data_IF_972182799331
#
_entry.id   IF_972182799331
#
_cell.length_a   1.000
_cell.length_b   1.000
_cell.length_c   1.000
_cell.angle_alpha   90.00
_cell.angle_beta   90.00
_cell.angle_gamma   90.00
#
_symmetry.space_group_name_H-M   'P 1'
#
loop_
_entity.id
_entity.type
_entity.pdbx_description
1 polymer ?
#
# COMPACT_ATOMS: atom_id res chain seq x y z
N UNK A 1 5.99 6.25 16.35
CA UNK A 1 5.15 7.76 15.66
C UNK A 1 3.74 7.56 15.42
N UNK A 2 3.91 7.04 14.11
CA UNK A 2 2.72 7.08 13.39
C UNK A 2 1.38 7.03 14.00
N UNK A 3 1.29 5.99 15.07
CA UNK A 3 0.09 5.45 15.56
C UNK A 3 -0.06 6.63 16.57
N UNK A 4 0.77 7.08 17.37
CA UNK A 4 0.42 8.33 18.60
C UNK A 4 0.25 9.68 17.83
N UNK A 5 0.61 9.91 16.38
CA UNK A 5 -0.23 10.78 16.62
C UNK A 5 -1.39 10.69 15.88
N UNK A 6 -1.79 9.94 15.40
CA UNK A 6 -3.48 9.77 15.10
C UNK A 6 -3.80 9.54 16.47
N UNK A 7 -3.46 8.73 17.60
CA UNK A 7 -4.29 8.89 18.67
C UNK A 7 -4.34 10.01 18.91
N UNK A 8 -3.65 11.10 18.95
CA UNK A 8 -3.62 12.48 19.43
C UNK A 8 -4.91 12.94 18.64
N UNK A 9 -4.53 13.20 17.39
CA UNK A 9 -5.42 13.87 16.48
C UNK A 9 -6.81 13.38 16.89
N UNK A 10 -6.93 12.18 16.61
CA UNK A 10 -8.61 11.78 17.09
C UNK A 10 -8.81 11.79 18.41
N UNK A 11 -8.18 11.78 19.57
CA UNK A 11 -8.25 12.39 20.70
C UNK A 11 -8.98 13.24 20.66
N UNK A 12 -8.59 14.91 19.93
CA UNK A 12 -9.43 15.90 19.80
C UNK A 12 -10.24 16.11 19.21
N UNK A 13 -11.01 14.66 18.40
CA UNK A 13 -12.27 14.71 17.99
C UNK A 13 -13.30 13.82 19.07
N UNK A 14 -12.28 13.76 20.19
CA UNK A 14 -13.12 12.52 21.31
C UNK A 14 -13.18 11.32 21.41
N UNK A 15 -12.42 10.99 20.38
CA UNK A 15 -11.88 9.49 19.70
C UNK A 15 -11.06 8.87 20.74
N UNK A 16 -11.48 7.68 22.11
CA UNK A 16 -10.46 7.44 22.21
C UNK A 16 -9.74 5.63 21.49
N UNK A 17 -8.28 6.19 21.27
CA UNK A 17 -7.66 4.92 20.70
C UNK A 17 -6.42 4.21 21.45
N UNK A 18 -7.23 3.08 21.51
CA UNK A 18 -6.17 2.19 22.18
C UNK A 18 -5.18 1.75 21.41
N UNK A 19 -3.71 1.90 21.42
CA UNK A 19 -2.44 1.43 20.49
C UNK A 19 -2.32 -0.18 20.90
N UNK A 20 -2.68 -1.12 20.36
CA UNK A 20 -2.10 -2.21 20.05
C UNK A 20 -0.81 -2.28 19.70
N UNK A 21 0.31 -2.79 20.53
CA UNK A 21 1.93 -3.08 19.84
C UNK A 21 1.75 -4.66 19.78
N UNK A 22 2.00 -5.29 18.60
CA UNK A 22 1.97 -6.97 18.48
C UNK A 22 2.99 -7.30 17.94
N UNK A 23 3.61 -8.29 18.22
CA UNK A 23 4.96 -8.72 17.57
C UNK A 23 4.45 -9.21 16.24
N UNK A 24 5.66 -9.30 14.82
CA UNK A 24 5.05 -9.52 14.08
C UNK A 24 4.21 -10.73 13.31
N UNK A 25 4.48 -11.87 13.72
CA UNK A 25 4.01 -13.39 14.29
C UNK A 25 2.90 -13.12 14.29
N UNK A 26 2.27 -12.95 15.16
CA UNK A 26 1.21 -12.74 15.67
C UNK A 26 0.69 -11.85 15.06
N UNK A 27 1.34 -10.48 14.91
CA UNK A 27 -0.01 -9.23 14.16
C UNK A 27 -0.65 -10.00 12.67
N UNK A 28 0.49 -10.31 12.07
CA UNK A 28 -0.16 -11.41 10.78
C UNK A 28 -1.68 -12.37 10.69
N UNK A 29 -1.38 -12.79 11.75
CA UNK A 29 -3.13 -13.86 11.91
C UNK A 29 -3.99 -13.07 12.23
N UNK A 30 -3.78 -12.08 13.35
CA UNK A 30 -4.53 -11.07 13.66
C UNK A 30 -5.27 -10.32 12.55
N UNK A 31 -4.11 -9.82 11.63
CA UNK A 31 -4.79 -8.91 10.46
C UNK A 31 -5.55 -9.52 9.54
N UNK A 32 -5.05 -10.79 9.27
CA UNK A 32 -6.37 -11.76 8.40
C UNK A 32 -6.87 -12.56 8.66
N UNK A 33 -7.19 -11.72 10.23
CA UNK A 33 -8.83 -12.22 10.84
C UNK A 33 -9.79 -11.63 10.65
N UNK A 34 -9.11 -10.36 10.26
CA UNK A 34 -9.91 -8.47 10.52
C UNK A 34 -10.32 -8.50 11.91
N UNK A 35 -9.27 -9.18 12.80
CA UNK A 35 -9.42 -8.59 14.50
C UNK A 35 -8.24 -7.49 15.20
N UNK A 36 -9.43 -6.71 14.30
CA UNK A 36 -8.99 -4.86 14.95
C UNK A 36 -10.57 -3.96 14.29
N UNK A 37 -10.21 -2.91 14.76
CA UNK A 37 -10.83 -1.51 13.91
C UNK A 37 -9.69 -1.24 13.01
N UNK A 38 -8.66 -0.86 13.48
CA UNK A 38 -7.83 -0.32 12.60
C UNK A 38 -6.57 -0.96 12.14
N UNK A 39 -6.45 -1.00 11.44
CA UNK A 39 -4.61 -1.91 11.38
C UNK A 39 -3.62 -0.76 10.56
N UNK A 40 -2.66 -0.99 11.12
CA UNK A 40 -1.40 -0.15 10.34
C UNK A 40 -1.20 -1.21 9.26
N UNK A 41 -0.61 -0.91 7.79
CA UNK A 41 -0.73 -1.57 6.65
C UNK A 41 0.69 -0.62 6.06
N UNK A 42 1.11 -1.05 4.60
CA UNK A 42 1.98 -0.74 3.71
C UNK A 42 2.01 -1.61 2.40
N UNK A 43 2.27 -1.30 1.16
CA UNK A 43 2.34 -2.40 0.31
C UNK A 43 3.44 -1.77 -0.32
N UNK A 44 4.69 -2.42 -1.38
CA UNK A 44 5.15 -2.25 -2.05
C UNK A 44 4.78 -2.80 -3.39
N UNK A 45 4.79 -1.90 -4.27
CA UNK A 45 4.43 -2.32 -5.59
C UNK A 45 5.30 -3.04 -6.57
N UNK A 46 4.81 -4.23 -7.17
CA UNK A 46 5.26 -4.71 -7.61
C UNK A 46 5.83 -4.64 -9.33
N UNK A 47 5.03 -3.86 -9.94
CA UNK A 47 5.11 -3.48 -11.11
C UNK A 47 4.96 -2.16 -11.08
N UNK A 48 5.11 -0.91 -12.23
CA UNK A 48 4.76 0.33 -12.32
C UNK A 48 3.20 0.34 -12.85
N UNK A 49 2.02 0.21 -12.49
CA UNK A 49 0.91 0.27 -12.66
C UNK A 49 0.30 0.66 -11.36
N UNK A 50 -0.96 1.89 -10.88
CA UNK A 50 -1.59 2.32 -9.90
C UNK A 50 -2.56 1.06 -9.85
N UNK A 51 -2.99 0.59 -10.78
CA UNK A 51 -3.93 -0.99 -10.36
C UNK A 51 -3.44 -1.92 -9.27
N UNK A 52 -1.59 -1.96 -8.91
CA UNK A 52 -0.96 -3.01 -8.20
C UNK A 52 -1.27 -2.58 -6.78
N UNK A 53 -1.70 -1.37 -6.71
CA UNK A 53 -1.75 -0.78 -5.23
C UNK A 53 -3.46 -1.01 -5.01
N UNK A 54 -4.72 0.11 -5.78
CA UNK A 54 -5.73 -0.35 -5.72
C UNK A 54 -6.28 -1.65 -5.89
N UNK A 55 -6.34 -2.47 -6.82
CA UNK A 55 -6.53 -3.75 -6.65
C UNK A 55 -6.06 -4.50 -5.60
N UNK A 56 -5.84 -4.25 -4.42
CA UNK A 56 -5.70 -5.02 -3.17
C UNK A 56 -7.18 -4.73 -2.40
N UNK A 57 -8.14 -4.08 -2.39
CA UNK A 57 -8.86 -3.89 -1.49
C UNK A 57 -10.50 -4.44 -2.65
N UNK A 58 -10.39 -4.89 -3.76
CA UNK A 58 -11.06 -5.71 -4.52
C UNK A 58 -11.70 -6.68 -3.29
N UNK A 59 -12.98 -7.37 -3.67
CA UNK A 59 -13.90 -7.86 -2.79
C UNK A 59 -13.31 -9.28 -2.52
N UNK A 60 -12.54 -9.99 -3.77
CA UNK A 60 -11.88 -11.37 -3.61
C UNK A 60 -10.61 -11.61 -3.77
N UNK A 61 -9.95 -10.40 -3.04
CA UNK A 61 -8.69 -10.29 -3.24
C UNK A 61 -7.63 -10.59 -1.83
N UNK A 62 -6.56 -11.27 -2.04
CA UNK A 62 -6.47 -12.55 -0.75
C UNK A 62 -5.56 -11.09 0.14
N UNK A 63 -4.89 -10.38 -0.32
CA UNK A 63 -4.64 -9.69 0.46
C UNK A 63 -5.43 -8.52 0.97
N UNK A 64 -6.81 -8.70 1.00
CA UNK A 64 -7.73 -7.39 1.06
C UNK A 64 -8.17 -7.80 2.93
N UNK A 65 -6.97 -7.07 3.42
CA UNK A 65 -7.39 -7.40 4.96
C UNK A 65 -8.11 -7.05 5.82
N UNK A 66 -8.27 -6.19 5.13
CA UNK A 66 -9.44 -5.36 5.91
C UNK A 66 -11.27 -5.46 5.56
N UNK A 67 -11.08 -6.85 4.50
CA UNK A 67 -12.43 -6.97 4.32
C UNK A 67 -13.63 -6.11 3.36
N UNK A 68 -12.81 -4.68 2.79
CA UNK A 68 -13.41 -4.38 2.33
C UNK A 68 -13.94 -4.64 0.93
N UNK A 69 -15.74 -4.23 1.03
CA UNK A 69 -16.24 -4.82 -0.58
C UNK A 69 -17.66 -3.76 -0.58
N UNK A 70 -16.91 -3.24 -2.07
CA UNK A 70 -18.22 -2.45 -2.62
C UNK A 70 -18.03 -3.29 -3.75
N UNK A 71 -19.44 -3.06 -5.00
CA UNK A 71 -19.90 -3.78 -6.02
C UNK A 71 -19.24 -2.94 -6.91
N UNK A 72 -19.70 -1.48 -6.73
CA UNK A 72 -19.33 -0.37 -8.02
C UNK A 72 -17.56 0.08 -7.61
N UNK A 73 -17.06 -0.31 -6.69
CA UNK A 73 -15.54 -0.56 -6.57
C UNK A 73 -15.11 -1.65 -7.59
N UNK A 74 -15.43 -2.86 -7.22
CA UNK A 74 -14.94 -3.88 -8.04
C UNK A 74 -15.02 -3.93 -9.79
N UNK A 75 -16.53 -3.36 -10.07
CA UNK A 75 -17.09 -2.98 -11.16
C UNK A 75 -16.10 -1.92 -12.00
N UNK A 76 -15.33 -0.86 -11.31
CA UNK A 76 -14.88 0.00 -11.78
C UNK A 76 -13.00 -0.64 -12.06
N UNK A 77 -12.96 -1.54 -11.05
CA UNK A 77 -12.00 -1.99 -10.91
C UNK A 77 -11.52 -3.13 -12.21
N UNK A 78 -12.40 -3.64 -12.62
CA UNK A 78 -13.27 -4.87 -14.10
C UNK A 78 -12.84 -3.92 -15.19
N UNK A 79 -13.63 -2.98 -15.29
CA UNK A 79 -13.48 -1.88 -16.13
C UNK A 79 -12.23 -1.69 -16.86
N UNK A 80 -11.25 -1.17 -15.93
CA UNK A 80 -10.20 -0.28 -15.82
C UNK A 80 -9.01 -1.46 -16.77
N UNK A 81 -9.34 -2.64 -16.95
CA UNK A 81 -8.54 -3.75 -17.72
C UNK A 81 -8.73 -3.59 -18.88
N UNK A 82 -8.53 -2.75 -19.85
CA UNK A 82 -8.72 -2.48 -20.96
C UNK A 82 -7.09 -1.83 -21.45
N UNK A 83 -6.93 -2.32 -22.84
CA UNK A 83 -5.90 -1.37 -23.25
C UNK A 83 -5.62 0.18 -23.84
N UNK A 84 -6.95 0.79 -23.77
CA UNK A 84 -6.61 1.90 -23.77
C UNK A 84 -5.95 2.75 -22.45
N UNK A 85 -5.19 3.48 -22.82
CA UNK A 85 -4.79 4.02 -21.08
C UNK A 85 -4.98 4.83 -20.74
N UNK A 86 -5.82 5.53 -21.35
CA UNK A 86 -6.90 7.00 -20.58
C UNK A 86 -8.01 6.19 -19.94
N UNK A 87 -8.44 5.40 -20.35
CA UNK A 87 -9.70 4.54 -20.03
C UNK A 87 -9.53 3.95 -19.13
N UNK A 88 -7.77 3.31 -18.50
CA UNK A 88 -7.87 2.65 -17.92
C UNK A 88 -7.62 3.54 -16.36
N UNK A 89 -6.68 4.11 -17.05
CA UNK A 89 -6.59 5.22 -15.89
C UNK A 89 -7.47 6.03 -15.05
N UNK A 90 -8.37 6.27 -16.02
CA UNK A 90 -9.48 6.73 -15.58
C UNK A 90 -10.89 6.48 -14.55
N UNK A 91 -10.39 4.93 -15.11
CA UNK A 91 -11.43 3.97 -14.35
C UNK A 91 -10.64 3.66 -13.00
N UNK A 92 -9.41 3.79 -12.95
CA UNK A 92 -8.79 3.68 -11.44
C UNK A 92 -8.46 4.49 -10.51
N UNK A 93 -9.26 6.01 -10.93
CA UNK A 93 -9.52 7.03 -10.61
C UNK A 93 -11.29 7.25 -10.07
N UNK A 94 -11.88 6.35 -10.64
CA UNK A 94 -13.16 6.56 -10.03
C UNK A 94 -13.24 5.07 -9.17
N UNK A 95 -12.48 4.11 -9.25
CA UNK A 95 -12.31 3.41 -8.23
C UNK A 95 -11.69 3.59 -6.77
N UNK A 96 -10.39 4.75 -6.84
CA UNK A 96 -9.80 4.98 -6.22
C UNK A 96 -11.04 6.25 -5.36
N UNK A 97 -11.48 7.14 -5.99
CA UNK A 97 -12.85 7.95 -5.41
C UNK A 97 -13.68 6.86 -4.57
N UNK A 98 -14.40 6.28 -4.79
CA UNK A 98 -14.94 5.25 -4.06
C UNK A 98 -14.28 4.55 -2.88
N UNK A 99 -13.06 4.41 -3.22
CA UNK A 99 -12.45 3.50 -1.96
C UNK A 99 -12.40 4.79 -0.90
N UNK A 100 -11.84 5.83 -1.27
CA UNK A 100 -11.54 6.91 -0.65
C UNK A 100 -12.70 7.34 0.60
N UNK A 101 -14.07 7.74 -0.53
CA UNK A 101 -15.71 7.79 0.09
C UNK A 101 -16.03 7.17 1.22
N UNK A 102 -15.96 5.77 0.76
CA UNK A 102 -16.36 4.46 1.88
C UNK A 102 -15.22 4.29 3.20
N UNK A 103 -14.04 5.29 3.27
CA UNK A 103 -12.82 5.09 4.29
C UNK A 103 -12.39 3.61 4.00
N UNK A 104 -12.39 3.25 3.36
CA UNK A 104 -11.99 1.55 3.24
C UNK A 104 -10.40 1.37 3.63
N UNK A 105 -9.58 2.91 2.81
CA UNK A 105 -8.48 2.98 3.51
C UNK A 105 -7.86 4.14 3.45
N UNK A 106 -7.06 4.45 5.02
CA UNK A 106 -6.49 6.02 5.14
C UNK A 106 -5.19 6.12 4.69
N UNK A 107 -5.02 6.72 3.50
CA UNK A 107 -3.58 6.74 2.83
C UNK A 107 -2.90 8.30 3.94
N UNK A 108 -1.64 7.65 4.45
CA UNK A 108 -1.17 8.11 5.24
C UNK A 108 0.38 8.87 4.69
N UNK A 109 1.22 8.06 4.16
CA UNK A 109 2.29 8.55 3.13
C UNK A 109 3.06 7.44 2.65
N UNK A 110 4.05 8.10 1.84
CA UNK A 110 4.81 7.30 0.98
C UNK A 110 6.04 6.65 1.61
N UNK A 111 6.73 5.79 1.43
CA UNK A 111 7.88 5.24 2.38
C UNK A 111 9.25 5.93 1.27
N UNK A 112 9.91 5.98 1.88
CA UNK A 112 11.59 6.41 1.38
C UNK A 112 12.26 5.61 1.82
N UNK A 113 13.25 5.17 0.87
CA UNK A 113 14.66 4.14 1.24
C UNK A 113 15.30 5.45 1.28
N UNK A 114 16.20 4.66 1.65
CA UNK A 114 17.92 5.35 1.84
C UNK A 114 18.95 4.39 1.44
N UNK A 115 19.67 4.47 0.82
CA UNK A 115 20.78 3.56 0.30
C UNK A 115 22.58 4.44 0.13
N UNK A 116 23.20 3.27 0.67
CA UNK A 116 24.79 3.94 0.65
C UNK A 116 25.43 3.12 -0.30
N UNK A 117 25.85 3.69 -1.47
CA UNK A 117 26.91 2.54 -2.03
C UNK A 117 28.39 3.61 -2.27
N UNK A 118 28.84 2.61 -2.47
CA UNK A 118 30.52 2.96 -2.35
C UNK A 118 30.95 3.62 -3.82
N UNK A 119 31.59 4.84 -4.41
CA UNK A 119 31.85 5.48 -5.02
C UNK A 119 32.50 4.39 -6.42
N UNK A 120 33.51 3.29 -5.55
CA UNK A 120 33.96 2.29 -6.55
C UNK A 120 33.19 0.86 -7.05
N UNK A 121 31.51 1.03 -6.40
CA UNK A 121 30.85 0.14 -7.45
C UNK A 121 30.11 0.38 -8.47
N UNK A 122 30.50 0.01 -9.34
CA UNK A 122 29.04 0.35 -10.33
C UNK A 122 28.66 -1.52 -10.61
N UNK A 123 28.15 0.00 -12.00
CA UNK A 123 27.02 -1.27 -12.88
C UNK A 123 26.05 -2.45 -11.81
N UNK A 124 25.26 -1.33 -10.83
CA UNK A 124 24.13 -1.74 -10.13
C UNK A 124 23.11 -0.59 -10.82
N UNK A 125 21.90 -1.23 -10.69
CA UNK A 125 20.59 -0.29 -10.52
C UNK A 125 19.72 -0.52 -9.47
N UNK A 126 19.18 0.41 -9.16
CA UNK A 126 18.42 0.92 -7.91
C UNK A 126 16.86 0.86 -9.12
N UNK A 127 15.60 0.29 -8.68
CA UNK A 127 14.35 0.63 -9.04
C UNK A 127 13.94 1.51 -7.99
N UNK A 128 12.95 2.50 -8.79
CA UNK A 128 11.88 3.36 -7.86
C UNK A 128 11.09 2.08 -6.49
N UNK A 129 10.88 1.22 -6.88
CA UNK A 129 9.91 0.27 -6.58
C UNK A 129 11.30 -0.36 -5.30
N UNK A 130 12.41 -0.02 -4.88
CA UNK A 130 13.22 -0.03 -3.66
C UNK A 130 13.94 -1.71 -4.29
N UNK A 131 13.92 -2.20 -5.22
CA UNK A 131 14.79 -3.66 -5.99
C UNK A 131 16.20 -3.04 -6.04
N UNK A 132 17.10 -3.83 -5.65
CA UNK A 132 18.70 -3.93 -6.11
C UNK A 132 19.02 -4.80 -7.04
N UNK A 133 19.46 -4.49 -8.07
CA UNK A 133 19.93 -5.46 -9.70
C UNK A 133 21.38 -5.07 -9.44
N UNK A 134 22.18 -6.45 -9.29
CA UNK A 134 23.16 -6.21 -8.49
C UNK A 134 24.08 -7.16 -9.96
N UNK A 135 23.41 -7.95 -10.61
CA UNK A 135 24.12 -8.49 -11.93
C UNK A 135 25.39 -8.46 -12.61
N UNK A 136 25.23 -7.11 -13.01
CA UNK A 136 26.10 -6.36 -13.67
C UNK A 136 27.33 -5.43 -12.69
N UNK A 137 27.03 -5.54 -11.59
CA UNK A 137 27.52 -4.84 -10.66
C UNK A 137 29.06 -5.23 -10.39
N UNK A 138 30.12 -4.67 -10.32
CA UNK A 138 31.97 -4.90 -10.56
C UNK A 138 32.56 -3.57 -9.48
N UNK A 139 33.47 -3.99 -8.98
CA UNK A 139 34.26 -3.29 -8.06
C UNK A 139 35.30 -2.47 -9.14
N UNK A 140 35.25 -0.96 -9.46
CA UNK A 140 36.46 -0.38 -9.69
C UNK A 140 37.34 0.14 -8.96
N UNK A 141 38.21 -0.50 -9.27
CA UNK A 141 39.84 0.58 -8.25
C UNK A 141 40.22 1.18 -8.79
#
# INVERSE_FOLDING_TARGET
>A
PVAEYVQQAWGELGITVNINKVEWASFLPMRRAGDYDVSRNGWVMDYNDPSNMIELFTTTNGNNDGKYSNPEFDAAIEASKVADKSVHFQKLHEAEDILMEDAGAIPVAYYTDFWLQSPSLKGTWHSPYGYWYLQYGYIEE
#
